data_IF_968161210487
#
_entry.id   IF_968161210487
#
_cell.length_a   1.000
_cell.length_b   1.000
_cell.length_c   1.000
_cell.angle_alpha   90.00
_cell.angle_beta   90.00
_cell.angle_gamma   90.00
#
_symmetry.space_group_name_H-M   'P 1'
#
loop_
_entity.id
_entity.type
_entity.pdbx_description
1 polymer ?
#
# COMPACT_ATOMS: atom_id res chain seq x y z
N UNK A 1 -15.12 -57.83 -21.33
CA UNK A 1 -16.17 -57.49 -20.13
C UNK A 1 -17.20 -57.57 -20.72
N UNK A 2 -18.07 -58.35 -20.29
CA UNK A 2 -19.45 -58.22 -20.49
C UNK A 2 -20.19 -57.42 -19.34
N UNK A 3 -20.82 -56.64 -20.15
CA UNK A 3 -21.61 -55.06 -19.42
C UNK A 3 -22.63 -55.68 -19.15
N UNK A 4 -23.44 -56.64 -19.07
CA UNK A 4 -24.88 -57.15 -18.94
C UNK A 4 -24.62 -57.68 -17.75
N UNK A 5 -23.47 -58.75 -17.24
CA UNK A 5 -23.25 -59.42 -15.72
C UNK A 5 -22.98 -57.77 -14.80
N UNK A 6 -22.27 -57.14 -15.31
CA UNK A 6 -22.08 -55.89 -14.79
C UNK A 6 -23.52 -55.42 -14.16
N UNK A 7 -24.44 -54.76 -15.53
CA UNK A 7 -25.29 -54.09 -15.19
C UNK A 7 -26.39 -55.07 -14.36
N UNK A 8 -26.37 -56.32 -14.33
CA UNK A 8 -27.09 -57.42 -12.92
C UNK A 8 -26.90 -56.93 -11.80
N UNK A 9 -25.59 -57.37 -11.68
CA UNK A 9 -24.96 -56.92 -10.24
C UNK A 9 -25.34 -55.91 -9.79
N UNK A 10 -25.07 -54.95 -10.43
CA UNK A 10 -25.45 -53.65 -9.83
C UNK A 10 -27.12 -53.57 -9.61
N UNK A 11 -27.98 -53.99 -10.36
CA UNK A 11 -29.26 -54.26 -10.20
C UNK A 11 -29.54 -54.85 -8.99
N UNK A 12 -28.98 -55.95 -8.87
CA UNK A 12 -29.20 -57.02 -7.72
C UNK A 12 -28.82 -56.96 -6.20
N UNK A 13 -27.83 -55.78 -6.58
CA UNK A 13 -27.69 -54.58 -4.96
C UNK A 13 -28.71 -54.36 -4.37
N UNK A 14 -29.27 -54.70 -3.32
CA UNK A 14 -30.36 -53.87 -2.53
C UNK A 14 -29.65 -52.32 -2.46
N UNK A 15 -30.29 -51.29 -2.49
CA UNK A 15 -30.19 -50.40 -2.39
C UNK A 15 -29.70 -50.03 -1.19
N UNK A 16 -28.86 -50.12 -0.47
CA UNK A 16 -28.29 -50.16 1.02
C UNK A 16 -27.75 -48.84 1.43
N UNK A 17 -28.10 -47.44 0.85
CA UNK A 17 -28.55 -46.32 1.55
C UNK A 17 -29.55 -45.49 1.78
N UNK A 18 -29.88 -45.22 2.87
CA UNK A 18 -30.83 -43.98 2.62
C UNK A 18 -30.64 -43.01 2.03
N UNK A 19 -31.13 -42.44 0.62
CA UNK A 19 -31.24 -41.63 0.09
C UNK A 19 -31.87 -40.35 0.67
N UNK A 20 -31.43 -40.22 2.16
CA UNK A 20 -31.24 -38.47 2.67
C UNK A 20 -31.34 -37.71 1.44
N UNK A 21 -32.57 -37.36 1.41
CA UNK A 21 -32.66 -36.05 0.07
C UNK A 21 -31.61 -35.31 0.83
N UNK A 22 -31.02 -34.62 0.67
CA UNK A 22 -29.65 -33.45 1.14
C UNK A 22 -31.08 -32.89 1.00
N UNK A 23 -30.48 -31.88 1.90
CA UNK A 23 -31.40 -30.36 1.78
C UNK A 23 -30.79 -29.81 0.93
N UNK A 24 -31.60 -29.10 0.36
CA UNK A 24 -30.89 -28.13 -1.12
C UNK A 24 -29.58 -27.43 -0.65
N UNK A 25 -29.39 -26.90 0.53
CA UNK A 25 -28.43 -25.91 0.92
C UNK A 25 -27.25 -27.14 1.17
N UNK A 26 -27.27 -28.06 1.87
CA UNK A 26 -26.03 -29.27 1.83
C UNK A 26 -25.34 -29.70 0.27
N UNK A 27 -26.51 -29.68 -0.83
CA UNK A 27 -26.23 -30.05 -2.02
C UNK A 27 -25.46 -28.81 -2.41
N UNK A 28 -25.98 -27.61 -2.33
CA UNK A 28 -25.18 -26.15 -2.81
C UNK A 28 -23.90 -26.01 -2.13
N UNK A 29 -23.28 -26.54 -0.62
CA UNK A 29 -22.48 -26.58 -0.02
C UNK A 29 -21.13 -27.76 -0.84
N UNK A 30 -22.03 -28.70 -1.12
CA UNK A 30 -21.18 -30.02 -1.48
C UNK A 30 -20.47 -29.97 -3.18
N UNK A 31 -21.73 -29.12 -4.01
CA UNK A 31 -21.42 -28.53 -5.18
C UNK A 31 -19.92 -27.16 -4.97
N UNK A 32 -19.99 -26.32 -4.36
CA UNK A 32 -18.77 -25.44 -3.47
C UNK A 32 -17.40 -25.58 -3.62
N UNK A 33 -17.91 -26.74 -2.81
CA UNK A 33 -16.52 -27.72 -2.61
C UNK A 33 -16.20 -27.86 -3.40
N UNK A 34 -16.50 -29.20 -4.20
CA UNK A 34 -16.22 -29.54 -5.68
C UNK A 34 -16.00 -28.74 -6.27
N UNK A 35 -16.71 -27.66 -6.90
CA UNK A 35 -15.97 -26.84 -7.51
C UNK A 35 -14.72 -26.24 -6.50
N UNK A 36 -14.27 -25.68 -5.61
CA UNK A 36 -12.88 -24.87 -5.02
C UNK A 36 -11.79 -26.13 -5.17
N UNK A 37 -12.22 -27.67 -4.78
CA UNK A 37 -11.34 -28.42 -5.45
C UNK A 37 -10.69 -28.39 -6.70
N UNK A 38 -11.69 -28.77 -7.25
CA UNK A 38 -11.18 -29.31 -9.17
C UNK A 38 -10.57 -27.88 -9.05
N UNK A 39 -11.41 -27.05 -8.95
CA UNK A 39 -10.93 -25.39 -9.72
C UNK A 39 -9.42 -25.09 -9.02
N UNK A 40 -9.24 -25.41 -7.81
CA UNK A 40 -7.79 -25.26 -7.06
C UNK A 40 -6.64 -26.11 -7.73
N UNK A 41 -6.93 -27.49 -8.05
CA UNK A 41 -6.13 -28.39 -8.55
C UNK A 41 -6.10 -27.87 -9.96
N UNK A 42 -7.07 -27.64 -10.92
CA UNK A 42 -6.66 -27.03 -12.47
C UNK A 42 -6.09 -26.22 -12.62
N UNK A 43 -6.41 -24.78 -11.55
CA UNK A 43 -5.67 -23.32 -11.43
C UNK A 43 -4.07 -23.89 -11.03
N UNK A 44 -3.01 -25.03 -10.94
CA UNK A 44 -1.83 -25.12 -11.09
C UNK A 44 -1.01 -24.33 -9.90
N UNK A 45 -1.91 -24.29 -8.83
CA UNK A 45 -0.91 -23.82 -7.66
C UNK A 45 -0.16 -24.73 -7.19
N UNK A 46 0.72 -24.99 -7.62
CA UNK A 46 1.82 -26.29 -6.63
C UNK A 46 1.63 -25.72 -5.59
N UNK A 47 1.06 -26.31 -4.53
CA UNK A 47 2.14 -26.21 -2.72
C UNK A 47 2.96 -26.71 -2.83
N UNK A 48 4.19 -26.19 -3.02
CA UNK A 48 5.74 -26.82 -3.00
C UNK A 48 5.63 -26.92 -1.41
N UNK A 49 5.91 -28.23 -1.57
CA UNK A 49 5.59 -29.29 -0.05
C UNK A 49 7.24 -28.69 0.07
N UNK A 50 8.03 -28.14 -0.19
CA UNK A 50 9.77 -28.20 0.27
C UNK A 50 9.65 -27.08 1.95
N UNK A 51 9.76 -27.73 2.88
CA UNK A 51 10.42 -27.14 4.34
C UNK A 51 10.94 -25.74 4.12
N UNK A 52 11.87 -25.62 2.83
CA UNK A 52 12.88 -24.45 3.16
C UNK A 52 12.05 -23.73 3.09
N UNK A 53 10.88 -23.52 1.94
CA UNK A 53 10.08 -22.58 1.24
C UNK A 53 8.76 -21.70 2.75
N UNK A 54 9.08 -22.61 4.10
CA UNK A 54 8.02 -22.13 4.47
C UNK A 54 8.97 -20.50 5.37
N UNK A 55 10.44 -20.93 5.85
CA UNK A 55 11.01 -19.46 5.85
C UNK A 55 11.20 -18.33 5.47
N UNK A 56 10.91 -18.94 4.38
CA UNK A 56 11.37 -17.15 3.44
C UNK A 56 10.32 -16.78 3.07
N UNK A 57 9.77 -15.38 2.81
CA UNK A 57 8.55 -14.60 3.26
C UNK A 57 8.49 -14.33 1.73
N UNK A 58 6.75 -14.44 1.70
CA UNK A 58 6.97 -14.12 -0.08
C UNK A 58 7.12 -13.11 -0.27
N UNK A 59 7.44 -13.06 -1.53
CA UNK A 59 8.57 -11.96 -1.97
C UNK A 59 7.15 -11.35 -3.26
N UNK A 60 6.88 -12.07 -3.67
CA UNK A 60 6.23 -12.55 -5.35
C UNK A 60 4.46 -12.67 -5.03
N UNK A 61 3.71 -11.91 -5.77
CA UNK A 61 2.34 -12.19 -5.55
C UNK A 61 1.97 -11.86 -7.26
N UNK A 62 1.49 -13.12 -7.67
CA UNK A 62 1.34 -13.43 -9.26
C UNK A 62 -0.22 -12.19 -9.24
N UNK A 63 -0.35 -11.67 -10.31
CA UNK A 63 -1.25 -10.60 -10.45
C UNK A 63 -2.30 -11.84 -10.64
N UNK A 64 -3.58 -11.25 -10.44
CA UNK A 64 -5.37 -12.27 -10.41
C UNK A 64 -5.14 -11.87 -12.51
N UNK A 65 -5.63 -13.34 -13.34
CA UNK A 65 -5.68 -13.26 -14.36
C UNK A 65 -6.66 -12.61 -15.22
N UNK A 66 -6.63 -12.13 -16.22
CA UNK A 66 -7.78 -11.44 -16.54
C UNK A 66 -9.28 -11.88 -16.64
N UNK A 67 -9.45 -13.04 -16.59
CA UNK A 67 -10.73 -13.82 -16.50
C UNK A 67 -11.28 -13.53 -14.80
N UNK A 68 -9.86 -12.92 -14.05
CA UNK A 68 -10.74 -12.85 -12.88
C UNK A 68 -11.01 -11.22 -12.36
N UNK A 69 -11.78 -10.71 -13.06
CA UNK A 69 -12.14 -9.93 -13.42
C UNK A 69 -13.06 -8.87 -11.89
N UNK A 70 -13.66 -9.59 -10.95
CA UNK A 70 -13.77 -9.21 -9.74
C UNK A 70 -12.40 -8.67 -8.66
N UNK A 71 -11.63 -9.44 -9.11
CA UNK A 71 -10.16 -9.14 -8.30
C UNK A 71 -9.45 -8.69 -8.75
N UNK A 72 -9.35 -8.15 -10.05
CA UNK A 72 -8.58 -7.18 -10.82
C UNK A 72 -9.32 -5.70 -10.39
N UNK A 73 -10.75 -5.92 -10.14
CA UNK A 73 -11.15 -4.33 -10.10
C UNK A 73 -11.15 -4.09 -8.20
N UNK A 74 -11.32 -5.08 -7.64
CA UNK A 74 -10.92 -5.18 -6.22
C UNK A 74 -9.81 -4.44 -5.58
N UNK A 75 -8.67 -5.08 -6.41
CA UNK A 75 -7.22 -4.53 -6.68
C UNK A 75 -7.13 -3.20 -6.74
N UNK A 76 -7.82 -2.55 -8.05
CA UNK A 76 -7.71 -1.06 -8.55
C UNK A 76 -8.38 -0.38 -8.12
N UNK A 77 -9.26 -0.43 -7.14
CA UNK A 77 -10.36 0.23 -6.13
C UNK A 77 -9.58 0.39 -5.01
N UNK A 78 -8.95 -0.70 -3.96
CA UNK A 78 -8.05 -0.74 -3.17
C UNK A 78 -6.95 0.07 -3.49
N UNK A 79 -6.19 0.42 -4.75
CA UNK A 79 -4.89 0.95 -4.74
C UNK A 79 -5.63 2.18 -5.07
N UNK A 80 -6.46 2.65 -5.85
CA UNK A 80 -7.02 3.91 -5.71
C UNK A 80 -7.04 4.62 -4.65
N UNK A 81 -8.09 3.90 -3.87
CA UNK A 81 -8.15 4.61 -2.44
C UNK A 81 -7.05 4.73 -1.53
N UNK A 82 -6.13 4.10 -1.68
CA UNK A 82 -4.87 3.93 -0.83
C UNK A 82 -3.92 5.34 -1.91
N UNK A 83 -4.03 5.64 -2.86
CA UNK A 83 -3.08 6.56 -3.69
C UNK A 83 -4.12 8.19 -3.49
N UNK A 84 -5.28 8.10 -3.21
CA UNK A 84 -5.82 9.26 -2.72
C UNK A 84 -5.80 9.36 -0.97
N UNK A 85 -5.37 8.45 -0.13
CA UNK A 85 -5.11 8.28 0.70
C UNK A 85 -3.73 9.82 0.95
N UNK A 86 -2.68 9.00 0.28
CA UNK A 86 -1.41 9.16 0.07
C UNK A 86 -1.44 10.92 -0.69
N UNK A 87 -1.98 10.73 -1.46
CA UNK A 87 -2.37 11.88 -2.03
C UNK A 87 -2.71 13.41 -1.27
N UNK A 88 -3.76 12.83 -0.04
CA UNK A 88 -4.05 14.33 0.68
C UNK A 88 -3.45 14.28 1.92
N UNK A 89 -2.29 13.15 2.42
CA UNK A 89 -1.18 13.83 2.98
C UNK A 89 -0.27 14.64 2.76
N UNK A 90 0.10 15.02 1.37
CA UNK A 90 1.24 15.97 0.70
C UNK A 90 0.38 17.35 0.92
N UNK A 91 1.36 17.98 1.37
CA UNK A 91 1.66 19.58 1.63
C UNK A 91 1.08 20.25 -0.21
N UNK A 92 -0.17 20.96 0.08
CA UNK A 92 -0.52 22.33 -0.75
C UNK A 92 0.03 23.15 -0.46
N UNK A 93 -0.26 23.94 -2.10
CA UNK A 93 0.71 24.87 -2.56
C UNK A 93 0.49 26.61 -1.15
N UNK A 94 -0.81 26.38 -0.71
CA UNK A 94 -1.62 27.15 0.35
C UNK A 94 -0.41 26.86 1.57
N UNK A 95 -0.12 25.44 2.01
CA UNK A 95 0.41 25.21 3.48
C UNK A 95 1.81 25.29 2.83
N UNK A 96 2.36 25.26 1.68
CA UNK A 96 3.57 25.16 1.51
C UNK A 96 3.75 27.03 1.95
N UNK A 97 3.19 27.83 1.43
CA UNK A 97 3.35 29.35 1.46
C UNK A 97 2.87 29.53 2.90
N UNK A 98 1.86 29.30 3.78
CA UNK A 98 1.66 29.22 4.76
C UNK A 98 2.82 29.12 5.61
N UNK A 99 3.91 27.95 5.62
CA UNK A 99 4.99 27.35 5.71
C UNK A 99 5.84 28.23 5.86
N UNK A 100 6.46 29.09 4.69
CA UNK A 100 7.12 30.25 4.74
C UNK A 100 6.89 31.23 4.99
N UNK A 101 6.05 31.75 5.15
CA UNK A 101 5.25 33.25 6.07
C UNK A 101 5.23 32.75 7.20
N UNK A 102 4.87 31.78 8.06
CA UNK A 102 5.39 31.29 9.59
C UNK A 102 6.77 31.02 9.64
N UNK A 103 7.77 30.97 8.91
CA UNK A 103 9.14 30.78 9.27
C UNK A 103 9.60 32.05 9.04
N UNK A 104 9.26 32.74 8.35
CA UNK A 104 9.71 34.29 8.00
C UNK A 104 9.27 35.17 8.93
N UNK A 105 7.84 34.68 9.91
CA UNK A 105 7.78 35.87 11.23
C UNK A 105 8.49 35.09 12.51
N UNK A 106 9.32 34.30 11.88
CA UNK A 106 9.76 33.58 13.56
C UNK A 106 10.94 33.06 13.37
N UNK A 107 11.78 34.39 12.30
CA UNK A 107 13.06 34.51 12.37
C UNK A 107 13.66 34.85 13.48
N UNK A 108 15.32 34.29 14.04
CA UNK A 108 15.81 34.59 15.02
C UNK A 108 17.21 35.82 14.78
N UNK A 109 17.41 37.50 14.96
CA UNK A 109 18.53 37.77 14.42
C UNK A 109 19.36 37.36 15.53
N UNK A 110 20.61 37.57 14.93
CA UNK A 110 20.63 38.41 13.47
C UNK A 110 21.12 37.45 12.61
N UNK A 111 21.03 38.09 11.40
CA UNK A 111 20.89 37.34 9.90
C UNK A 111 22.35 37.06 9.64
N UNK A 112 22.66 36.03 9.29
CA UNK A 112 23.81 35.54 8.94
C UNK A 112 24.26 36.00 7.48
N UNK A 113 24.48 37.06 6.69
CA UNK A 113 24.30 37.60 5.47
C UNK A 113 23.26 38.08 5.24
N UNK A 114 22.80 37.17 4.07
CA UNK A 114 21.69 37.72 3.24
C UNK A 114 20.22 36.53 3.73
N UNK A 115 20.95 34.75 4.81
CA UNK A 115 20.12 33.50 5.37
C UNK A 115 19.39 34.35 6.46
N UNK A 116 18.19 34.13 6.41
CA UNK A 116 17.27 34.38 7.88
C UNK A 116 17.48 32.97 8.75
N UNK A 117 17.54 33.03 9.55
CA UNK A 117 17.91 32.06 10.86
C UNK A 117 16.92 31.52 11.89
N UNK A 118 16.46 30.41 12.12
CA UNK A 118 15.68 29.85 13.51
C UNK A 118 16.19 29.15 14.10
N UNK A 119 16.17 29.35 15.39
CA UNK A 119 16.56 28.92 16.59
C UNK A 119 15.55 27.37 16.70
N UNK A 120 16.00 26.57 18.15
CA UNK A 120 15.06 25.18 18.07
C UNK A 120 13.88 25.67 18.37
N UNK A 121 13.31 26.82 19.57
CA UNK A 121 12.67 26.83 20.53
C UNK A 121 11.21 27.52 19.35
N UNK A 122 11.70 28.67 18.25
CA UNK A 122 10.69 28.61 16.87
C UNK A 122 10.79 28.41 16.07
N UNK A 123 11.81 27.23 15.99
CA UNK A 123 11.15 25.83 15.59
C UNK A 123 10.36 25.24 15.54
N UNK A 124 10.02 24.78 16.97
CA UNK A 124 9.04 24.08 17.54
C UNK A 124 7.63 24.94 17.89
N UNK A 125 8.19 25.90 17.81
CA UNK A 125 6.60 26.91 17.94
C UNK A 125 5.89 27.01 16.73
N UNK A 126 6.91 26.97 15.29
CA UNK A 126 6.27 26.88 13.95
C UNK A 126 5.67 26.01 13.81
N UNK A 127 6.07 24.44 14.21
CA UNK A 127 5.83 23.21 14.23
C UNK A 127 4.69 23.13 14.72
N UNK A 128 4.21 24.18 15.84
CA UNK A 128 2.32 24.02 16.39
C UNK A 128 1.83 24.73 15.94
N UNK A 129 2.38 25.88 14.85
CA UNK A 129 1.03 26.19 14.78
C UNK A 129 1.13 25.90 13.00
N UNK A 130 1.45 25.24 12.63
CA UNK A 130 2.09 24.66 11.64
C UNK A 130 0.82 23.64 11.18
N UNK A 131 -0.05 23.53 9.97
CA UNK A 131 -1.12 22.35 10.18
C UNK A 131 -0.07 20.82 10.20
N UNK A 132 -1.19 20.03 10.84
CA UNK A 132 -0.77 18.51 10.80
C UNK A 132 -0.32 17.84 10.14
N UNK A 133 -0.40 17.83 8.64
CA UNK A 133 0.88 17.51 7.51
C UNK A 133 2.13 18.24 7.96
N UNK A 134 2.25 19.45 8.14
CA UNK A 134 3.76 19.74 8.67
C UNK A 134 4.43 19.05 9.84
N UNK A 135 4.05 18.86 10.92
CA UNK A 135 4.05 17.63 12.23
C UNK A 135 5.39 17.08 11.68
N UNK A 136 5.00 16.44 10.60
CA UNK A 136 5.98 14.94 10.47
C UNK A 136 7.81 16.09 9.64
N UNK A 137 7.55 17.12 9.48
CA UNK A 137 8.92 17.64 8.79
C UNK A 137 9.79 18.56 10.42
N UNK A 138 9.00 18.54 11.20
CA UNK A 138 9.41 19.43 12.51
C UNK A 138 9.76 18.63 13.63
N UNK A 139 10.75 17.59 13.58
CA UNK A 139 11.37 16.44 14.24
C UNK A 139 12.83 16.82 14.36
N UNK A 140 13.45 16.65 15.91
CA UNK A 140 15.03 16.82 16.15
C UNK A 140 15.75 16.34 15.46
N UNK A 141 15.57 15.51 14.91
CA UNK A 141 16.47 14.64 13.71
C UNK A 141 16.57 15.51 12.68
N UNK A 142 15.40 16.24 12.05
CA UNK A 142 15.61 17.10 10.82
C UNK A 142 16.48 18.32 11.11
N UNK A 143 15.92 18.61 12.35
CA UNK A 143 16.74 20.09 12.94
C UNK A 143 18.28 20.23 12.87
N UNK A 144 18.39 18.31 13.48
CA UNK A 144 20.02 18.28 14.03
C UNK A 144 20.67 17.93 12.69
N UNK A 145 20.31 17.53 11.12
CA UNK A 145 20.58 17.49 10.37
C UNK A 145 20.95 18.67 9.27
N UNK A 146 20.49 19.60 9.67
CA UNK A 146 20.18 20.76 8.99
C UNK A 146 21.42 21.98 9.96
N UNK A 147 21.82 21.32 10.92
CA UNK A 147 22.32 22.01 11.92
C UNK A 147 23.71 21.85 11.37
N UNK A 148 24.60 22.61 10.58
CA UNK A 148 26.06 22.63 9.89
C UNK A 148 26.86 24.31 10.23
N UNK A 149 27.45 23.94 11.24
CA UNK A 149 28.38 24.65 11.34
C UNK A 149 28.12 26.28 11.99
N UNK A 150 27.01 26.52 12.73
CA UNK A 150 26.38 27.72 13.53
C UNK A 150 26.68 27.67 14.99
N UNK A 151 27.82 28.43 14.90
CA UNK A 151 28.40 28.47 16.62
C UNK A 151 27.34 28.84 17.38
N UNK A 152 26.00 29.24 17.28
CA UNK A 152 24.76 29.75 17.90
C UNK A 152 23.73 28.32 17.75
N UNK A 153 23.89 27.15 16.94
CA UNK A 153 23.01 26.13 16.80
C UNK A 153 21.73 26.82 16.27
N UNK A 154 21.91 27.24 15.38
CA UNK A 154 20.37 27.90 14.35
C UNK A 154 20.89 27.15 12.82
N UNK A 155 19.51 27.26 12.37
CA UNK A 155 19.73 26.44 11.06
C UNK A 155 19.24 27.64 10.12
N UNK A 156 19.38 27.47 8.87
CA UNK A 156 18.74 28.70 8.25
C UNK A 156 17.35 27.90 7.82
N UNK A 157 16.77 29.09 7.59
CA UNK A 157 14.91 28.82 6.88
C UNK A 157 14.93 28.40 5.62
N UNK A 158 16.38 28.74 4.42
CA UNK A 158 15.92 28.89 3.16
C UNK A 158 16.77 27.01 3.23
N UNK A 159 17.14 26.45 4.00
CA UNK A 159 17.44 25.06 3.80
C UNK A 159 16.61 24.23 4.13
N UNK A 160 15.73 25.20 5.36
CA UNK A 160 15.11 23.68 5.94
C UNK A 160 13.76 23.43 5.13
N UNK A 161 13.37 25.08 4.29
CA UNK A 161 12.17 24.96 3.72
C UNK A 161 12.44 24.16 2.37
N UNK A 162 13.98 24.23 1.59
CA UNK A 162 14.47 23.49 0.58
C UNK A 162 14.11 22.01 0.54
N UNK A 163 14.56 21.75 2.07
CA UNK A 163 14.21 20.29 2.31
C UNK A 163 12.80 19.47 2.39
N UNK A 164 11.90 20.65 3.08
CA UNK A 164 10.32 19.94 2.57
C UNK A 164 10.14 20.02 1.55
N UNK A 165 10.25 20.83 0.74
CA UNK A 165 9.79 20.62 -0.50
C UNK A 165 10.88 19.34 -1.90
N UNK A 166 12.21 19.24 -1.22
CA UNK A 166 12.58 18.13 -1.75
C UNK A 166 11.97 16.73 -1.15
N UNK A 167 11.34 17.07 0.10
CA UNK A 167 10.54 16.06 0.29
C UNK A 167 9.28 15.62 -0.50
N UNK A 168 8.48 16.74 -0.34
CA UNK A 168 7.04 17.24 -1.11
C UNK A 168 7.38 16.20 -2.56
N UNK A 169 8.27 16.72 -3.15
CA UNK A 169 8.56 16.83 -5.07
C UNK A 169 8.96 15.35 -4.91
N UNK A 170 9.46 14.38 -4.10
CA UNK A 170 10.00 13.00 -4.14
C UNK A 170 8.51 11.98 -3.82
N UNK A 171 7.87 12.69 -3.00
CA UNK A 171 6.61 12.35 -2.38
C UNK A 171 5.60 12.11 -3.72
N UNK A 172 5.80 13.33 -4.56
CA UNK A 172 4.65 13.31 -5.76
C UNK A 172 5.04 12.85 -6.99
N UNK A 173 6.57 12.66 -7.06
CA UNK A 173 6.55 11.90 -8.24
C UNK A 173 6.72 10.34 -7.91
N UNK A 174 7.06 9.75 -6.63
CA UNK A 174 7.01 8.22 -6.81
C UNK A 174 4.94 8.48 -6.88
N UNK A 175 3.80 9.29 -6.36
CA UNK A 175 2.31 9.40 -6.76
C UNK A 175 2.55 9.20 -8.22
N UNK A 176 2.56 10.02 -8.61
CA UNK A 176 2.97 10.10 -10.38
C UNK A 176 3.50 9.05 -10.88
N UNK A 177 4.58 8.28 -10.35
CA UNK A 177 5.02 7.15 -11.18
C UNK A 177 3.86 5.54 -11.03
N UNK A 178 3.41 5.95 -9.61
CA UNK A 178 2.58 4.59 -9.05
C UNK A 178 0.99 4.65 -10.09
N UNK A 179 0.42 5.75 -9.90
CA UNK A 179 -0.41 6.33 -10.77
C UNK A 179 -0.21 6.03 -12.32
N UNK A 180 1.06 6.26 -12.54
CA UNK A 180 1.76 5.67 -14.41
C UNK A 180 1.58 4.06 -14.28
N UNK A 181 1.94 3.67 -13.31
CA UNK A 181 2.11 1.85 -13.21
C UNK A 181 0.94 1.50 -13.11
N UNK A 182 -0.24 2.28 -12.71
CA UNK A 182 -1.64 2.08 -12.49
C UNK A 182 -2.59 1.34 -14.14
N UNK A 183 -1.57 2.13 -15.10
CA UNK A 183 -2.86 2.65 -16.40
C UNK A 183 -1.83 1.48 -17.21
N UNK A 184 -0.20 0.87 -17.40
CA UNK A 184 0.17 0.65 -17.68
C UNK A 184 0.67 -0.80 -17.52
N UNK A 185 -0.34 -2.00 -16.88
CA UNK A 185 -0.17 -2.91 -16.64
C UNK A 185 0.12 -4.62 -17.40
N UNK A 186 0.45 -3.97 -18.40
CA UNK A 186 1.00 -4.59 -19.69
C UNK A 186 2.39 -4.59 -20.37
N UNK A 187 2.97 -3.89 -20.28
CA UNK A 187 3.92 -3.33 -21.37
C UNK A 187 5.71 -2.49 -20.90
N UNK A 188 5.85 -3.08 -19.81
CA UNK A 188 7.14 -2.94 -19.00
C UNK A 188 7.52 -4.33 -18.66
N UNK A 189 7.70 -5.08 -19.24
CA UNK A 189 8.75 -6.43 -19.23
C UNK A 189 9.27 -7.15 -20.34
#
# INVERSE_FOLDING_TARGET
MDWKEVLRRRLAAPDTGPQKKKNEQELKEEEMDLFTKYYSEWKGGRKNTNEFYKTIPRFYYRLPAEDEVLLQKLREESRAVFLQRKSRELLDNEELQNLWFLLDKHQTPPMIGEEAMINYENFLKVGEKAGPKCKQFFTAKVFAKLLHTDSYGRISIMQFFNYVMRKVMILSWNLLELRFSTVNLGSLL
#
